data_IF_600280846531
#
_entry.id   IF_600280846531
#
_cell.length_a   1.000
_cell.length_b   1.000
_cell.length_c   1.000
_cell.angle_alpha   90.00
_cell.angle_beta   90.00
_cell.angle_gamma   90.00
#
_symmetry.space_group_name_H-M   'P 1'
#
loop_
_entity.id
_entity.type
_entity.pdbx_description
1 polymer ?
#
# COMPACT_ATOMS: atom_id res chain seq x y z
N UNK A 1 26.09 -37.24 19.38
CA UNK A 1 26.12 -36.65 18.00
C UNK A 1 24.73 -35.87 17.74
N UNK A 2 25.02 -34.24 17.70
CA UNK A 2 23.71 -33.33 17.50
C UNK A 2 23.75 -32.99 15.98
N UNK A 3 22.33 -33.88 15.54
CA UNK A 3 21.96 -33.29 14.49
C UNK A 3 21.78 -32.17 14.22
N UNK A 4 22.26 -31.50 12.80
CA UNK A 4 22.50 -30.15 12.53
C UNK A 4 20.81 -29.76 12.81
N UNK A 5 20.77 -28.56 13.48
CA UNK A 5 19.45 -27.52 13.67
C UNK A 5 19.99 -26.95 11.95
N UNK A 6 18.83 -27.83 11.32
CA UNK A 6 18.33 -27.01 10.00
C UNK A 6 17.77 -25.54 10.16
N UNK A 7 18.82 -24.33 9.63
CA UNK A 7 17.72 -22.76 9.83
C UNK A 7 16.58 -23.15 9.47
N UNK A 8 15.93 -22.13 10.09
CA UNK A 8 14.47 -22.00 10.33
C UNK A 8 14.32 -21.44 8.58
N UNK A 9 15.29 -20.43 8.36
CA UNK A 9 15.60 -19.88 6.85
C UNK A 9 15.19 -21.49 5.34
N UNK A 10 16.05 -21.80 6.17
CA UNK A 10 16.00 -23.41 4.66
C UNK A 10 14.19 -23.79 4.53
N UNK A 11 13.77 -24.17 5.59
CA UNK A 11 12.22 -24.51 4.88
C UNK A 11 11.30 -23.22 4.41
N UNK A 12 11.82 -22.33 4.65
CA UNK A 12 11.22 -20.95 4.05
C UNK A 12 11.41 -20.59 2.50
N UNK A 13 12.86 -20.79 2.48
CA UNK A 13 13.58 -20.49 1.19
C UNK A 13 12.70 -21.53 0.42
N UNK A 14 12.50 -23.03 0.96
CA UNK A 14 11.46 -24.22 0.26
C UNK A 14 10.69 -23.49 -0.32
N UNK A 15 9.79 -23.21 0.76
CA UNK A 15 8.66 -22.72 0.45
C UNK A 15 7.97 -21.50 -0.55
N UNK A 16 9.17 -21.03 -0.46
CA UNK A 16 9.32 -19.45 -1.50
C UNK A 16 9.70 -19.92 -2.95
N UNK A 17 10.17 -21.24 -3.04
CA UNK A 17 10.67 -21.78 -4.28
C UNK A 17 9.99 -21.57 -5.63
N UNK A 18 8.84 -21.43 -5.50
CA UNK A 18 8.07 -21.47 -6.80
C UNK A 18 7.91 -19.91 -7.27
N UNK A 19 7.86 -18.69 -6.49
CA UNK A 19 7.85 -17.13 -6.64
C UNK A 19 9.60 -16.97 -6.38
N UNK A 20 10.26 -17.69 -6.03
CA UNK A 20 11.58 -17.24 -5.84
C UNK A 20 12.58 -16.04 -7.50
N UNK A 21 12.05 -17.02 -8.69
CA UNK A 21 12.81 -16.09 -9.30
C UNK A 21 12.48 -14.23 -9.25
N UNK A 22 10.90 -13.95 -9.27
CA UNK A 22 10.57 -12.53 -8.81
C UNK A 22 11.03 -12.37 -7.88
N UNK A 23 11.16 -12.54 -6.36
CA UNK A 23 11.87 -12.40 -5.63
C UNK A 23 13.34 -11.88 -6.04
N UNK A 24 13.84 -12.26 -6.30
CA UNK A 24 15.41 -12.38 -6.52
C UNK A 24 15.77 -11.13 -7.59
N UNK A 25 14.08 -10.36 -8.64
CA UNK A 25 14.43 -9.95 -9.68
C UNK A 25 14.24 -8.40 -9.07
N UNK A 26 14.96 -7.37 -9.36
CA UNK A 26 15.52 -6.33 -8.62
C UNK A 26 14.16 -5.42 -9.31
N UNK A 27 13.38 -5.18 -10.47
CA UNK A 27 12.75 -4.73 -11.40
C UNK A 27 11.28 -5.24 -10.75
N UNK A 28 10.97 -5.80 -10.01
CA UNK A 28 9.69 -6.82 -9.06
C UNK A 28 9.97 -5.53 -7.89
N UNK A 29 8.38 -5.10 -7.97
CA UNK A 29 8.32 -4.03 -6.86
C UNK A 29 7.07 -5.18 -5.65
N UNK A 30 6.30 -5.41 -6.06
CA UNK A 30 4.81 -6.32 -5.68
C UNK A 30 5.03 -7.92 -6.00
N UNK A 31 4.67 -8.86 -5.59
CA UNK A 31 4.03 -10.01 -5.98
C UNK A 31 2.64 -10.33 -4.89
N UNK A 32 1.73 -10.74 -5.54
CA UNK A 32 0.05 -11.32 -5.18
C UNK A 32 -0.56 -12.28 -5.88
N UNK A 33 -0.78 -13.11 -4.89
CA UNK A 33 -1.37 -14.81 -5.07
C UNK A 33 -3.09 -13.94 -4.66
N UNK A 34 -3.98 -13.57 -5.29
CA UNK A 34 -5.36 -13.90 -5.06
C UNK A 34 -6.37 -15.63 -4.92
N UNK A 35 -5.52 -16.03 -5.57
CA UNK A 35 -6.02 -17.93 -5.55
C UNK A 35 -4.70 -18.69 -6.45
N UNK A 36 -4.73 -20.17 -5.89
CA UNK A 36 -3.64 -21.30 -6.21
C UNK A 36 -3.45 -21.20 -8.20
N UNK A 37 -2.39 -21.41 -8.16
CA UNK A 37 -2.03 -21.60 -9.73
C UNK A 37 -1.17 -20.49 -10.21
N UNK A 38 -1.59 -19.06 -9.90
CA UNK A 38 -1.39 -17.87 -10.56
C UNK A 38 -1.25 -16.37 -9.11
N UNK A 39 0.14 -15.93 -10.07
CA UNK A 39 0.68 -14.76 -9.04
C UNK A 39 0.18 -13.53 -10.36
N UNK A 40 -0.15 -12.27 -9.78
CA UNK A 40 -0.02 -11.33 -10.25
C UNK A 40 1.71 -10.62 -9.86
N UNK A 41 2.47 -9.90 -10.60
CA UNK A 41 3.97 -9.15 -10.49
C UNK A 41 3.78 -8.01 -11.04
N UNK A 42 3.85 -6.63 -10.16
CA UNK A 42 4.30 -5.76 -10.44
C UNK A 42 5.68 -5.71 -10.62
N UNK A 43 5.91 -4.46 -11.92
CA UNK A 43 7.33 -4.23 -12.08
C UNK A 43 7.77 -2.71 -12.09
N UNK A 44 8.68 -2.52 -11.11
CA UNK A 44 8.79 -0.59 -11.81
C UNK A 44 8.55 -0.03 -12.92
N UNK A 45 7.84 0.87 -12.54
CA UNK A 45 7.49 1.94 -14.31
C UNK A 45 6.75 1.29 -15.27
N UNK A 46 6.00 -0.03 -14.79
CA UNK A 46 4.99 -0.65 -15.53
C UNK A 46 3.44 -0.33 -15.00
N UNK A 47 2.57 0.66 -16.05
CA UNK A 47 1.25 0.68 -15.42
C UNK A 47 0.01 -0.48 -14.98
N UNK A 48 0.54 -1.89 -15.14
CA UNK A 48 -0.45 -2.96 -14.88
C UNK A 48 0.76 -4.06 -14.09
N UNK A 49 0.03 -4.83 -13.61
CA UNK A 49 0.45 -6.18 -13.02
C UNK A 49 0.77 -7.04 -14.05
N UNK A 50 1.37 -8.08 -14.22
CA UNK A 50 1.29 -9.39 -15.10
C UNK A 50 1.06 -10.42 -14.40
N UNK A 51 0.03 -11.03 -15.31
CA UNK A 51 -0.36 -12.75 -14.48
C UNK A 51 0.57 -13.59 -15.27
N UNK A 52 0.77 -14.52 -14.08
CA UNK A 52 1.79 -15.17 -14.55
C UNK A 52 0.88 -16.65 -14.01
N UNK A 53 1.06 -17.76 -14.38
CA UNK A 53 0.65 -19.33 -13.97
C UNK A 53 1.91 -19.54 -13.23
N UNK A 54 1.47 -20.19 -12.13
CA UNK A 54 2.65 -20.76 -11.42
C UNK A 54 1.82 -22.25 -10.90
N UNK A 55 1.57 -23.50 -11.61
CA UNK A 55 0.91 -24.67 -11.14
C UNK A 55 1.46 -25.41 -9.87
N UNK A 56 3.05 -24.87 -9.67
CA UNK A 56 3.30 -25.50 -7.97
C UNK A 56 2.88 -25.09 -7.20
N UNK A 57 2.39 -23.37 -6.94
CA UNK A 57 1.62 -22.73 -5.87
C UNK A 57 -0.02 -23.25 -5.68
N UNK A 58 -0.17 -24.27 -5.21
CA UNK A 58 -1.24 -25.09 -4.86
C UNK A 58 -1.80 -24.31 -4.16
N UNK A 59 -2.96 -24.41 -3.25
CA UNK A 59 -4.14 -24.55 -1.86
C UNK A 59 -2.32 -25.06 -0.63
N UNK A 60 -2.01 -26.13 -0.82
CA UNK A 60 -1.65 -26.21 -0.29
C UNK A 60 -0.14 -25.87 -0.11
N UNK A 61 0.32 -25.40 -1.12
CA UNK A 61 1.76 -24.79 -0.82
C UNK A 61 1.20 -23.44 -0.51
N UNK A 62 0.48 -22.55 -0.61
CA UNK A 62 -0.03 -21.51 0.06
C UNK A 62 -0.44 -21.18 1.17
N UNK A 63 -0.98 -22.41 1.79
CA UNK A 63 -1.03 -22.89 3.41
C UNK A 63 0.72 -22.88 3.88
N UNK A 64 0.89 -23.86 3.05
CA UNK A 64 2.05 -23.85 3.77
C UNK A 64 3.68 -22.97 3.66
N UNK A 65 3.10 -22.05 2.70
CA UNK A 65 3.95 -20.69 3.00
C UNK A 65 3.94 -20.09 4.33
N UNK A 66 2.65 -19.75 4.18
CA UNK A 66 1.67 -19.40 5.21
C UNK A 66 2.32 -19.37 6.53
N UNK A 67 2.71 -20.84 7.05
CA UNK A 67 3.22 -21.69 8.29
C UNK A 67 4.56 -21.13 7.98
N UNK A 68 5.20 -21.27 7.10
CA UNK A 68 6.94 -21.20 7.28
C UNK A 68 6.98 -19.64 7.42
N UNK A 69 6.43 -18.98 6.55
CA UNK A 69 6.33 -17.06 7.05
C UNK A 69 6.15 -16.90 8.58
N UNK A 70 5.06 -17.61 9.31
CA UNK A 70 4.44 -17.30 10.69
C UNK A 70 5.77 -18.15 11.41
N UNK A 71 6.12 -19.35 11.79
CA UNK A 71 6.98 -19.73 12.01
C UNK A 71 8.62 -19.25 12.04
N UNK A 72 8.72 -18.63 11.06
CA UNK A 72 10.08 -17.69 10.86
C UNK A 72 9.95 -16.08 11.52
N UNK A 73 8.58 -16.01 11.52
CA UNK A 73 8.43 -14.58 12.22
C UNK A 73 7.96 -14.76 14.08
N UNK A 74 7.98 -15.50 13.82
CA UNK A 74 7.57 -16.26 15.65
C UNK A 74 5.75 -16.14 15.52
N UNK A 75 5.28 -16.15 14.60
CA UNK A 75 4.14 -15.66 15.04
C UNK A 75 3.22 -17.68 14.15
N UNK A 76 2.07 -17.82 14.36
CA UNK A 76 1.16 -18.46 14.15
C UNK A 76 -0.11 -18.11 13.10
N UNK A 77 -0.27 -18.89 12.22
CA UNK A 77 -1.25 -19.08 11.57
C UNK A 77 -2.60 -20.21 11.44
N UNK A 78 -3.84 -19.87 11.81
CA UNK A 78 -4.50 -21.26 11.54
C UNK A 78 -6.46 -20.10 11.28
N UNK A 79 -7.22 -20.89 11.73
CA UNK A 79 -8.85 -20.59 11.54
C UNK A 79 -8.75 -19.78 12.61
N UNK A 80 -7.97 -19.67 13.76
CA UNK A 80 -9.12 -18.68 14.86
C UNK A 80 -7.62 -17.37 14.27
N UNK A 81 -6.96 -17.65 14.09
CA UNK A 81 -5.76 -16.01 13.13
C UNK A 81 -5.65 -16.21 11.87
N UNK A 82 -6.29 -15.97 10.76
CA UNK A 82 -6.36 -16.41 9.62
C UNK A 82 -5.55 -15.15 8.91
N UNK A 83 -5.35 -14.26 9.72
CA UNK A 83 -4.10 -12.84 8.96
C UNK A 83 -2.72 -13.27 9.52
N UNK A 84 -1.89 -13.07 8.63
CA UNK A 84 -0.37 -12.94 9.01
C UNK A 84 0.03 -11.74 8.53
N UNK A 85 0.62 -10.86 8.78
CA UNK A 85 1.83 -9.83 8.58
C UNK A 85 2.98 -10.25 9.35
N UNK A 86 4.10 -9.97 8.45
CA UNK A 86 5.29 -10.81 8.54
C UNK A 86 6.54 -10.00 7.90
N UNK A 87 7.94 -10.00 7.88
CA UNK A 87 9.12 -9.82 7.25
C UNK A 87 9.71 -11.04 6.88
N UNK A 88 9.98 -10.98 5.44
CA UNK A 88 10.48 -11.69 5.20
C UNK A 88 12.54 -11.84 5.58
N UNK A 89 13.05 -13.05 5.53
CA UNK A 89 14.18 -12.69 5.40
C UNK A 89 15.34 -11.45 4.50
N UNK A 90 15.24 -11.34 3.78
CA UNK A 90 15.80 -9.90 2.81
C UNK A 90 15.27 -8.56 2.86
N UNK A 91 13.86 -8.45 4.03
CA UNK A 91 13.34 -7.40 4.34
C UNK A 91 11.88 -7.10 3.36
N UNK A 92 11.43 -8.22 2.81
CA UNK A 92 10.39 -7.83 2.37
C UNK A 92 9.08 -8.29 3.31
N UNK A 93 7.76 -7.29 2.81
CA UNK A 93 6.62 -7.36 3.73
C UNK A 93 6.13 -8.19 3.02
N UNK A 94 5.80 -9.31 4.25
CA UNK A 94 4.88 -10.57 4.12
C UNK A 94 3.40 -10.08 4.28
N UNK A 95 2.43 -10.20 3.79
CA UNK A 95 1.31 -10.48 4.15
C UNK A 95 -0.30 -11.60 3.32
N UNK A 96 -0.38 -11.94 4.19
CA UNK A 96 -1.42 -13.28 4.20
C UNK A 96 -2.60 -13.28 4.64
N UNK A 97 -3.22 -14.07 4.19
CA UNK A 97 -4.59 -14.31 4.41
C UNK A 97 -5.40 -15.78 4.13
N UNK A 98 -5.69 -16.31 5.22
CA UNK A 98 -5.92 -17.58 4.96
C UNK A 98 -7.37 -18.35 5.35
N UNK A 99 -8.16 -19.65 5.00
CA UNK A 99 -9.14 -19.54 5.61
C UNK A 99 -9.66 -19.72 7.02
N UNK A 100 -10.50 -19.61 7.63
CA UNK A 100 -11.98 -18.89 6.91
C UNK A 100 -11.78 -17.69 6.15
N UNK A 101 -11.11 -16.99 6.20
CA UNK A 101 -11.27 -15.49 6.09
C UNK A 101 -11.09 -14.83 4.52
N UNK A 102 -10.60 -16.17 3.72
CA UNK A 102 -10.86 -16.59 2.14
C UNK A 102 -11.49 -17.99 1.63
N UNK A 103 -12.06 -17.50 0.95
CA UNK A 103 -12.59 -19.12 0.16
C UNK A 103 -11.76 -19.54 -0.63
N UNK A 104 -10.72 -18.78 -1.29
CA UNK A 104 -10.07 -19.44 -2.46
C UNK A 104 -8.92 -19.80 -1.99
N UNK A 105 -9.02 -21.06 -0.91
CA UNK A 105 -7.78 -21.46 -0.29
C UNK A 105 -6.81 -20.80 0.24
N UNK A 106 -6.84 -19.28 0.23
CA UNK A 106 -5.05 -18.75 0.45
C UNK A 106 -4.97 -17.80 -0.46
N UNK A 107 -4.55 -16.35 0.52
CA UNK A 107 -4.24 -14.90 -0.67
C UNK A 107 -2.88 -14.79 -0.07
N UNK A 108 -1.66 -13.76 -0.56
CA UNK A 108 -0.79 -13.04 -0.07
C UNK A 108 -0.27 -12.22 -1.32
N UNK A 109 0.37 -11.06 -0.28
CA UNK A 109 0.76 -9.97 -1.14
C UNK A 109 2.43 -9.84 -0.42
N UNK A 110 3.24 -10.02 -1.55
CA UNK A 110 4.96 -9.75 -1.36
C UNK A 110 4.76 -8.55 -1.75
N UNK A 111 5.69 -7.28 -0.65
CA UNK A 111 6.04 -6.33 -1.14
C UNK A 111 7.13 -5.82 -0.93
N UNK A 112 8.02 -5.78 -2.25
CA UNK A 112 9.59 -5.42 -1.98
C UNK A 112 10.41 -4.24 -2.03
N UNK A 113 10.97 -3.66 -1.29
CA UNK A 113 12.00 -2.19 -1.11
C UNK A 113 12.98 -2.33 -1.75
N UNK A 114 12.05 -1.91 -3.73
CA UNK A 114 13.18 -2.27 -4.21
C UNK A 114 14.12 -0.98 -4.53
N UNK A 115 13.21 0.16 -3.72
CA UNK A 115 13.89 1.21 -3.63
C UNK A 115 14.61 1.60 -2.26
N UNK A 116 16.05 1.34 -2.09
CA UNK A 116 16.42 1.46 -0.79
C UNK A 116 17.56 2.68 -1.09
N UNK A 117 17.57 3.53 -2.32
CA UNK A 117 18.92 4.35 -1.93
C UNK A 117 18.57 5.45 -3.77
N UNK A 118 17.48 5.56 -3.23
CA UNK A 118 16.81 6.51 -4.79
C UNK A 118 17.18 7.72 -4.07
N UNK A 119 17.80 8.73 -5.20
CA UNK A 119 18.53 9.70 -5.03
C UNK A 119 17.36 10.75 -5.66
N UNK A 120 17.53 12.31 -5.27
CA UNK A 120 16.34 12.70 -6.49
C UNK A 120 16.41 13.17 -7.90
N UNK A 121 18.08 12.93 -8.08
CA UNK A 121 18.45 12.84 -9.35
C UNK A 121 18.47 11.62 -10.38
N UNK A 122 17.91 10.84 -9.30
CA UNK A 122 16.69 9.51 -9.67
C UNK A 122 16.03 9.62 -10.28
N UNK A 123 14.98 10.45 -9.59
CA UNK A 123 13.51 10.67 -10.09
C UNK A 123 13.37 11.43 -11.28
N UNK A 124 14.43 12.67 -11.06
CA UNK A 124 14.41 13.81 -11.86
C UNK A 124 14.91 12.59 -13.49
N UNK A 125 15.63 11.96 -13.17
CA UNK A 125 16.19 11.06 -14.52
C UNK A 125 14.65 10.18 -15.32
N UNK A 126 14.00 9.52 -14.25
CA UNK A 126 12.77 9.32 -14.49
C UNK A 126 11.60 9.69 -14.69
N UNK A 127 11.84 11.11 -15.11
CA UNK A 127 10.69 11.93 -15.77
C UNK A 127 9.82 12.24 -14.83
N UNK A 128 10.11 11.53 -13.47
CA UNK A 128 8.89 11.71 -12.32
C UNK A 128 8.58 13.24 -12.19
N UNK A 129 9.45 14.44 -12.83
CA UNK A 129 9.13 15.89 -12.15
C UNK A 129 8.14 16.53 -13.86
N UNK A 130 8.56 15.70 -14.90
CA UNK A 130 7.84 16.26 -15.86
C UNK A 130 6.79 16.80 -16.29
N UNK A 131 5.68 16.47 -15.43
CA UNK A 131 4.17 15.93 -15.13
C UNK A 131 3.69 17.39 -13.89
N UNK A 132 4.64 17.74 -13.18
CA UNK A 132 4.65 19.12 -12.11
C UNK A 132 4.18 20.37 -13.03
N UNK A 133 3.03 20.62 -12.92
CA UNK A 133 2.80 21.80 -13.25
C UNK A 133 3.28 22.92 -12.03
N UNK A 134 4.15 23.76 -12.35
CA UNK A 134 3.93 24.78 -11.69
C UNK A 134 3.49 25.92 -12.14
N UNK A 135 2.24 26.14 -10.95
CA UNK A 135 1.27 27.36 -11.01
C UNK A 135 2.62 28.85 -11.29
N UNK A 136 2.48 29.32 -12.41
CA UNK A 136 3.20 30.38 -12.64
C UNK A 136 2.22 31.49 -12.02
N UNK A 137 3.12 32.84 -11.81
CA UNK A 137 2.35 33.82 -10.89
C UNK A 137 1.10 34.39 -12.42
N UNK A 138 -0.40 34.21 -12.19
CA UNK A 138 -1.22 34.29 -12.97
C UNK A 138 -1.97 33.67 -13.49
N UNK A 139 -1.95 32.08 -13.16
CA UNK A 139 -2.29 30.88 -13.62
C UNK A 139 -3.47 30.04 -12.32
N UNK A 140 -4.14 30.91 -11.89
CA UNK A 140 -4.75 30.79 -10.74
C UNK A 140 -6.39 29.83 -10.94
N UNK A 141 -6.38 29.17 -10.86
CA UNK A 141 -7.87 28.50 -11.74
C UNK A 141 -9.12 29.69 -11.38
N UNK A 142 -10.29 28.86 -11.46
CA UNK A 142 -11.42 30.49 -10.49
C UNK A 142 -11.80 30.24 -9.23
N UNK A 143 -11.76 28.81 -8.83
CA UNK A 143 -11.29 28.07 -7.70
C UNK A 143 -10.25 28.74 -6.57
N UNK A 144 -9.00 29.03 -7.27
CA UNK A 144 -8.22 29.34 -6.10
C UNK A 144 -8.78 30.62 -6.12
N UNK A 145 -9.01 31.22 -6.99
CA UNK A 145 -9.26 33.33 -6.88
C UNK A 145 -10.11 33.19 -5.61
N UNK A 146 -11.20 32.24 -6.11
CA UNK A 146 -12.20 32.12 -4.74
C UNK A 146 -11.88 31.68 -3.52
N UNK A 147 -10.77 30.70 -3.24
CA UNK A 147 -10.37 30.39 -2.26
C UNK A 147 -9.43 32.01 -1.44
N UNK A 148 -8.62 31.95 -2.36
CA UNK A 148 -7.54 33.46 -2.23
C UNK A 148 -8.48 34.65 -1.51
N UNK A 149 -10.04 34.67 -2.09
CA UNK A 149 -10.67 35.92 -1.71
C UNK A 149 -11.35 35.77 0.03
N UNK A 150 -11.95 34.45 0.03
CA UNK A 150 -12.44 34.22 1.06
C UNK A 150 -11.57 34.27 2.54
N UNK A 151 -10.38 34.23 1.94
CA UNK A 151 -9.17 34.30 3.04
C UNK A 151 -8.81 35.51 3.36
N UNK A 152 -8.47 36.50 1.99
CA UNK A 152 -8.27 37.76 2.17
C UNK A 152 -9.73 38.70 2.90
N UNK A 153 -10.67 38.20 2.76
CA UNK A 153 -11.75 38.93 3.24
C UNK A 153 -12.06 37.92 4.95
N UNK A 154 -11.44 37.33 5.90
CA UNK A 154 -11.94 36.74 7.01
C UNK A 154 -12.66 35.31 6.88
N UNK A 155 -13.22 35.34 5.67
CA UNK A 155 -14.47 34.28 5.89
C UNK A 155 -13.82 32.86 5.49
N UNK A 156 -13.05 32.30 6.85
CA UNK A 156 -12.16 30.84 6.91
C UNK A 156 -13.45 29.97 6.57
N UNK A 157 -14.35 30.00 7.42
CA UNK A 157 -15.71 28.90 6.90
C UNK A 157 -15.81 28.22 5.33
N UNK A 158 -16.37 29.57 4.89
CA UNK A 158 -16.17 29.36 3.35
C UNK A 158 -15.20 29.20 3.00
N UNK A 159 -14.00 29.55 2.78
CA UNK A 159 -12.70 28.65 2.50
C UNK A 159 -12.67 27.33 3.14
N UNK A 160 -12.60 27.01 3.99
CA UNK A 160 -12.53 25.54 4.27
C UNK A 160 -13.49 24.64 3.16
N UNK A 161 -14.89 25.22 3.67
CA UNK A 161 -16.14 24.73 2.96
C UNK A 161 -15.72 24.76 0.84
N UNK A 162 -14.96 25.13 0.77
CA UNK A 162 -14.88 25.45 -0.78
C UNK A 162 -13.73 24.62 -1.23
N UNK A 163 -12.71 24.34 -0.26
CA UNK A 163 -11.47 23.59 -0.07
C UNK A 163 -12.21 22.23 -0.29
N UNK A 164 -13.31 21.96 0.84
CA UNK A 164 -13.59 20.42 0.90
C UNK A 164 -14.10 20.24 -0.29
N UNK A 165 -15.64 21.15 -0.90
CA UNK A 165 -16.42 20.64 -2.21
C UNK A 165 -14.99 20.59 -3.25
N UNK A 166 -14.38 21.34 -3.73
CA UNK A 166 -13.34 20.59 -4.87
C UNK A 166 -12.27 19.66 -4.61
N UNK A 167 -12.45 19.03 -3.34
CA UNK A 167 -11.26 17.89 -2.88
C UNK A 167 -9.58 18.60 -3.12
N UNK A 168 -9.65 20.06 -2.68
CA UNK A 168 -8.27 19.99 -1.93
C UNK A 168 -7.62 19.41 -1.61
N UNK A 169 -6.56 19.20 -1.36
CA UNK A 169 -5.62 18.35 0.05
C UNK A 169 -5.23 19.24 1.06
N UNK A 170 -5.74 19.14 1.83
CA UNK A 170 -6.00 20.13 3.50
C UNK A 170 -4.60 19.11 4.47
N UNK A 171 -3.68 20.05 4.96
CA UNK A 171 -2.79 19.58 5.51
C UNK A 171 -2.97 20.74 7.36
N UNK A 172 -3.41 19.28 8.48
CA UNK A 172 -3.61 20.38 9.58
C UNK A 172 -2.46 19.41 10.32
N UNK A 173 -2.03 20.91 11.15
CA UNK A 173 -1.01 21.06 11.75
C UNK A 173 -1.02 21.34 12.94
N UNK A 174 -0.33 21.19 14.51
CA UNK A 174 -0.56 21.67 15.72
C UNK A 174 -0.35 20.72 16.86
N UNK A 175 0.11 21.18 18.01
CA UNK A 175 0.90 20.59 19.10
C UNK A 175 -0.23 19.51 19.68
N UNK A 176 0.28 18.74 20.55
CA UNK A 176 -0.65 17.96 21.33
C UNK A 176 -2.37 18.37 21.97
N UNK A 177 -3.26 17.91 22.23
CA UNK A 177 -4.28 18.24 22.22
C UNK A 177 -4.77 19.74 21.99
N UNK A 178 -4.27 19.92 20.49
CA UNK A 178 -4.83 21.07 20.24
C UNK A 178 -6.32 20.99 18.85
N UNK A 179 -7.03 19.96 19.43
CA UNK A 179 -8.17 19.79 18.40
C UNK A 179 -8.18 19.35 17.22
N UNK A 180 -7.14 19.06 16.83
CA UNK A 180 -6.65 18.57 15.52
C UNK A 180 -7.76 17.47 14.78
N UNK A 181 -7.88 16.15 15.86
CA UNK A 181 -8.90 15.34 15.44
C UNK A 181 -10.34 15.98 15.78
N UNK A 182 -10.40 16.74 16.20
CA UNK A 182 -12.39 17.09 16.26
C UNK A 182 -12.44 18.07 15.14
N UNK A 183 -10.99 18.54 14.91
CA UNK A 183 -11.74 19.76 13.87
C UNK A 183 -11.38 19.00 12.63
N UNK A 184 -10.56 17.87 12.40
CA UNK A 184 -10.57 16.86 11.18
C UNK A 184 -12.22 16.43 10.92
N UNK A 185 -12.87 15.54 12.12
CA UNK A 185 -14.02 14.65 12.23
C UNK A 185 -15.02 16.32 11.61
N UNK A 186 -14.96 17.50 11.61
CA UNK A 186 -15.67 18.32 11.49
C UNK A 186 -15.48 18.64 9.82
N UNK A 187 -14.39 18.65 9.13
CA UNK A 187 -14.27 18.42 8.04
C UNK A 187 -14.51 17.06 6.87
N UNK A 188 -14.34 15.77 7.59
CA UNK A 188 -14.96 15.05 7.46
C UNK A 188 -16.81 14.72 7.33
N UNK A 189 -17.33 15.53 8.36
CA UNK A 189 -18.32 15.31 8.41
C UNK A 189 -19.13 16.59 7.31
N UNK A 190 -18.92 17.21 6.74
CA UNK A 190 -18.68 17.94 5.43
C UNK A 190 -19.22 18.04 4.39
N UNK A 191 -18.09 16.64 4.20
CA UNK A 191 -17.97 16.37 3.06
C UNK A 191 -18.94 15.10 3.01
N UNK A 192 -19.22 14.26 4.04
CA UNK A 192 -20.50 13.64 4.03
C UNK A 192 -21.81 14.57 3.62
N UNK A 193 -22.02 15.31 4.65
CA UNK A 193 -23.39 15.87 4.47
C UNK A 193 -23.36 16.73 2.36
N UNK A 194 -21.84 17.36 2.26
CA UNK A 194 -22.21 17.80 0.96
C UNK A 194 -22.47 16.85 -0.51
N UNK A 195 -22.24 15.55 0.23
CA UNK A 195 -22.44 14.57 -1.00
C UNK A 195 -23.97 14.16 -1.34
N UNK A 196 -24.30 13.94 0.32
CA UNK A 196 -26.11 13.35 0.01
C UNK A 196 -26.81 14.89 -0.64
N UNK A 197 -26.50 15.92 -0.49
CA UNK A 197 -26.76 17.34 -1.34
C UNK A 197 -27.09 17.17 -3.10
N UNK A 198 -25.71 16.68 -3.10
CA UNK A 198 -25.81 15.94 -4.73
C UNK A 198 -26.38 15.36 -5.46
N UNK A 199 -27.01 13.70 -4.86
CA UNK A 199 -27.52 12.77 -5.30
C UNK A 199 -29.05 12.98 -4.83
N UNK A 200 -29.69 14.05 -4.72
CA UNK A 200 -31.20 14.77 -4.90
C UNK A 200 -31.32 15.43 -5.85
#
# INVERSE_FOLDING_TARGET
MNAPTRSPTVFLDRALGPIRSWLLDDQVVEICANSPGEVWVERFGKAAMERCEVPDLTEHALRHLAERVAGYSGQSVNEEHPLLSAALPAGERFQGVMAPATTAGGAFAIRKQVIKDMRLDDYRRLGSFEKIDIAGEGALSPVDRALCEHLDEGRIEDFIRLAVVNRYSILLSGGTSSGKTTFLNIIVAMNVSLRNEIEV
#
